data_IF_124167962144
#
_entry.id   IF_124167962144
#
_cell.length_a   1.000
_cell.length_b   1.000
_cell.length_c   1.000
_cell.angle_alpha   90.00
_cell.angle_beta   90.00
_cell.angle_gamma   90.00
#
_symmetry.space_group_name_H-M   'P 1'
#
loop_
_entity.id
_entity.type
_entity.pdbx_description
1 polymer ?
#
# COMPACT_ATOMS: atom_id res chain seq x y z
N UNK A 1 -3.07 -3.31 -21.27
CA UNK A 1 -2.72 -2.97 -19.74
C UNK A 1 -3.85 -3.80 -19.15
N UNK A 2 -5.20 -3.55 -19.26
CA UNK A 2 -6.69 -4.62 -18.23
C UNK A 2 -5.59 -6.18 -17.74
N UNK A 3 -5.57 -6.80 -18.84
CA UNK A 3 -4.80 -8.29 -18.51
C UNK A 3 -3.53 -8.01 -17.29
N UNK A 4 -3.09 -6.99 -17.62
CA UNK A 4 -1.77 -6.58 -16.75
C UNK A 4 -2.06 -6.21 -15.39
N UNK A 5 -3.49 -5.66 -15.15
CA UNK A 5 -3.72 -4.80 -13.64
C UNK A 5 -4.20 -5.86 -12.88
N UNK A 6 -5.14 -6.63 -13.42
CA UNK A 6 -5.64 -8.04 -13.04
C UNK A 6 -4.80 -8.71 -12.69
N UNK A 7 -3.39 -9.23 -13.33
CA UNK A 7 -2.34 -10.15 -12.60
C UNK A 7 -1.80 -9.61 -11.67
N UNK A 8 -1.76 -8.59 -11.43
CA UNK A 8 -1.07 -7.53 -10.35
C UNK A 8 -1.99 -7.45 -9.06
N UNK A 9 -3.15 -7.58 -9.69
CA UNK A 9 -4.57 -7.33 -8.69
C UNK A 9 -4.24 -8.62 -7.98
N UNK A 10 -4.69 -9.85 -8.63
CA UNK A 10 -4.59 -11.26 -7.55
C UNK A 10 -3.28 -11.05 -7.02
N UNK A 11 -2.17 -11.27 -7.85
CA UNK A 11 -0.98 -11.29 -6.91
C UNK A 11 -0.70 -10.27 -5.65
N UNK A 12 -1.06 -9.03 -5.96
CA UNK A 12 -0.84 -8.45 -4.40
C UNK A 12 -1.74 -8.70 -3.46
N UNK A 13 -3.21 -8.78 -4.02
CA UNK A 13 -4.29 -9.03 -2.99
C UNK A 13 -3.84 -10.69 -1.67
N UNK A 14 -2.96 -11.48 -2.23
CA UNK A 14 -2.52 -12.38 -1.81
C UNK A 14 -1.44 -12.29 -0.80
N UNK A 15 -0.51 -10.85 -1.04
CA UNK A 15 0.69 -11.17 -0.33
C UNK A 15 0.69 -9.69 0.30
N UNK A 16 0.17 -9.03 0.34
CA UNK A 16 0.78 -7.53 0.87
C UNK A 16 0.54 -7.43 2.40
N UNK A 17 -0.42 -8.23 2.79
CA UNK A 17 -1.06 -8.32 4.39
C UNK A 17 0.65 -8.79 4.78
N UNK A 18 0.73 -10.08 4.53
CA UNK A 18 2.26 -10.61 5.09
C UNK A 18 3.26 -10.16 5.02
N UNK A 19 3.48 -9.76 3.66
CA UNK A 19 4.83 -9.13 2.85
C UNK A 19 4.61 -8.09 4.38
N UNK A 20 4.17 -6.83 4.31
CA UNK A 20 4.81 -5.56 5.09
C UNK A 20 4.76 -6.07 6.68
N UNK A 21 3.93 -6.70 7.34
CA UNK A 21 3.44 -7.45 8.67
C UNK A 21 4.78 -7.78 9.19
N UNK A 22 5.35 -8.91 8.07
CA UNK A 22 6.98 -9.50 8.61
C UNK A 22 8.14 -8.28 8.35
N UNK A 23 7.76 -7.37 7.36
CA UNK A 23 8.82 -6.66 7.10
C UNK A 23 9.20 -6.08 8.37
N UNK A 24 7.99 -5.50 8.95
CA UNK A 24 7.89 -4.53 10.02
C UNK A 24 8.20 -4.79 10.98
N UNK A 25 7.49 -6.47 11.62
CA UNK A 25 7.94 -7.62 12.27
C UNK A 25 9.76 -7.53 12.89
N UNK A 26 10.58 -7.44 11.52
CA UNK A 26 11.81 -7.87 11.53
C UNK A 26 12.60 -6.58 11.69
N UNK A 27 12.55 -5.43 11.26
CA UNK A 27 12.44 -4.05 11.61
C UNK A 27 12.78 -3.84 13.21
N UNK A 28 11.40 -4.25 14.09
CA UNK A 28 10.83 -3.78 15.51
C UNK A 28 12.00 -4.62 16.03
N UNK A 29 12.41 -5.94 15.58
CA UNK A 29 12.85 -6.71 16.54
C UNK A 29 14.49 -6.75 16.43
N UNK A 30 15.28 -6.58 15.22
CA UNK A 30 16.36 -6.58 14.93
C UNK A 30 16.86 -5.36 14.21
N UNK A 31 16.23 -4.01 13.86
CA UNK A 31 16.91 -2.52 13.80
C UNK A 31 18.10 -2.56 15.24
N UNK A 32 17.32 -2.35 16.63
CA UNK A 32 18.20 -2.38 17.62
C UNK A 32 19.53 -2.90 17.87
N UNK A 33 19.55 -4.11 17.44
CA UNK A 33 20.56 -5.38 17.34
C UNK A 33 21.62 -4.78 16.62
N UNK A 34 22.34 -4.34 16.66
CA UNK A 34 23.51 -3.91 16.26
C UNK A 34 24.33 -4.98 15.77
N UNK A 35 23.98 -5.96 16.39
CA UNK A 35 25.30 -7.42 16.01
C UNK A 35 24.64 -7.99 14.04
N UNK A 36 23.83 -7.57 13.73
CA UNK A 36 24.12 -7.44 11.94
C UNK A 36 24.88 -7.02 11.55
N UNK A 37 25.94 -7.75 10.86
CA UNK A 37 27.36 -7.43 10.31
C UNK A 37 28.19 -6.92 11.18
N UNK A 38 28.27 -6.80 12.51
CA UNK A 38 29.82 -6.19 13.03
C UNK A 38 29.99 -6.88 13.95
N UNK A 39 29.74 -8.29 14.44
CA UNK A 39 30.06 -9.52 14.62
C UNK A 39 30.87 -10.66 13.43
N UNK A 40 31.80 -11.07 14.03
CA UNK A 40 32.46 -12.47 13.68
C UNK A 40 31.47 -13.34 13.32
N UNK A 41 30.36 -13.55 14.30
CA UNK A 41 29.35 -14.78 14.12
C UNK A 41 28.23 -14.13 13.08
N UNK A 42 28.01 -15.17 12.07
CA UNK A 42 27.00 -14.93 11.23
C UNK A 42 25.81 -15.40 11.85
N UNK A 43 24.04 -14.10 11.99
CA UNK A 43 23.21 -14.35 12.42
C UNK A 43 22.63 -15.56 11.36
N UNK A 44 21.80 -16.47 11.93
CA UNK A 44 20.70 -17.71 11.25
C UNK A 44 18.97 -16.55 10.65
N UNK A 45 19.45 -15.65 11.13
CA UNK A 45 18.27 -15.01 11.48
C UNK A 45 17.65 -14.13 9.55
N UNK A 46 18.49 -13.52 8.85
CA UNK A 46 18.18 -13.33 7.32
C UNK A 46 17.88 -14.81 6.55
N UNK A 47 18.34 -15.93 7.08
CA UNK A 47 18.09 -17.60 6.50
C UNK A 47 16.86 -17.76 6.67
N UNK A 48 16.38 -18.17 7.80
CA UNK A 48 15.43 -18.33 7.98
C UNK A 48 14.30 -17.68 7.96
N UNK A 49 14.12 -16.10 7.78
CA UNK A 49 13.11 -15.24 7.19
C UNK A 49 12.84 -15.44 5.86
N UNK A 50 14.33 -15.79 5.18
CA UNK A 50 13.98 -15.95 3.79
C UNK A 50 13.26 -17.47 3.69
N UNK A 51 13.15 -18.58 4.45
CA UNK A 51 12.34 -18.90 4.48
C UNK A 51 10.83 -19.42 4.48
N UNK A 52 10.88 -18.38 5.30
CA UNK A 52 9.45 -17.90 6.02
C UNK A 52 8.71 -17.58 4.47
N UNK A 53 9.45 -16.33 4.14
CA UNK A 53 8.98 -15.55 3.00
C UNK A 53 9.04 -16.97 1.50
N UNK A 54 9.42 -17.19 1.20
CA UNK A 54 9.56 -18.35 0.12
C UNK A 54 8.10 -19.09 0.47
N UNK A 55 8.08 -19.58 1.90
CA UNK A 55 7.30 -20.65 2.16
C UNK A 55 5.88 -19.93 1.90
N UNK A 56 5.75 -18.61 2.42
CA UNK A 56 4.58 -17.75 2.97
C UNK A 56 4.25 -17.28 1.26
N UNK A 57 4.95 -17.12 0.29
CA UNK A 57 4.81 -17.07 -1.05
C UNK A 57 4.42 -18.18 -2.00
N UNK A 58 4.46 -19.62 -1.74
CA UNK A 58 4.02 -20.82 -1.97
C UNK A 58 3.07 -21.01 -1.60
N UNK A 59 2.41 -20.95 -0.31
CA UNK A 59 1.15 -20.83 0.04
C UNK A 59 0.30 -20.05 -0.61
N UNK A 60 0.79 -18.82 -0.80
CA UNK A 60 0.35 -17.53 -1.16
C UNK A 60 -0.43 -18.31 -3.00
N UNK A 61 0.39 -18.91 -4.06
CA UNK A 61 0.29 -19.55 -5.35
C UNK A 61 -0.52 -21.11 -5.09
N UNK A 62 -0.59 -21.55 -3.88
CA UNK A 62 -1.41 -22.48 -3.94
C UNK A 62 -2.71 -21.80 -3.50
N UNK A 63 -2.77 -21.09 -2.40
CA UNK A 63 -3.98 -20.78 -2.07
C UNK A 63 -4.76 -19.59 -3.63
N UNK A 64 -4.21 -19.34 -4.16
CA UNK A 64 -4.68 -18.47 -5.75
C UNK A 64 -5.40 -19.95 -7.00
N UNK A 65 -4.38 -20.83 -6.72
CA UNK A 65 -4.30 -22.29 -8.02
C UNK A 65 -6.02 -23.13 -6.55
N UNK A 66 -6.02 -22.95 -5.63
CA UNK A 66 -7.08 -23.79 -5.28
C UNK A 66 -8.21 -22.85 -5.53
N UNK A 67 -8.59 -21.66 -5.54
CA UNK A 67 -9.24 -20.44 -5.44
C UNK A 67 -9.59 -19.86 -6.82
N UNK A 68 -8.89 -20.52 -7.95
CA UNK A 68 -9.30 -20.36 -9.43
C UNK A 68 -10.58 -20.15 -9.88
N UNK A 69 -11.26 -21.22 -9.52
CA UNK A 69 -12.78 -21.19 -9.89
C UNK A 69 -13.47 -20.06 -9.31
N UNK A 70 -13.26 -19.54 -8.20
CA UNK A 70 -13.97 -18.61 -7.79
C UNK A 70 -13.33 -17.30 -8.25
N UNK A 71 -11.91 -16.70 -8.62
CA UNK A 71 -11.60 -15.85 -8.80
C UNK A 71 -12.11 -15.83 -10.13
N UNK A 72 -11.82 -16.93 -11.31
CA UNK A 72 -11.78 -16.65 -12.65
C UNK A 72 -13.69 -16.34 -13.20
N UNK A 73 -14.31 -16.45 -11.91
CA UNK A 73 -15.87 -16.29 -11.82
C UNK A 73 -16.12 -14.46 -10.81
N UNK A 74 -15.67 -14.20 -10.70
CA UNK A 74 -15.19 -12.81 -10.41
C UNK A 74 -14.80 -11.99 -11.34
N UNK A 75 -13.84 -12.24 -12.23
CA UNK A 75 -13.29 -11.56 -13.24
C UNK A 75 -13.97 -12.09 -14.82
N UNK A 76 -15.21 -11.88 -14.76
CA UNK A 76 -16.28 -12.35 -16.02
C UNK A 76 -15.40 -12.59 -17.11
N UNK A 77 -14.39 -13.45 -17.33
CA UNK A 77 -13.54 -13.32 -18.23
C UNK A 77 -13.76 -14.52 -19.15
N UNK A 78 -13.58 -13.92 -20.38
CA UNK A 78 -14.29 -14.89 -21.42
C UNK A 78 -13.44 -16.15 -21.69
N UNK A 79 -14.34 -17.30 -21.03
CA UNK A 79 -14.10 -18.52 -21.07
C UNK A 79 -13.40 -19.44 -19.71
N UNK A 80 -13.62 -18.44 -19.12
CA UNK A 80 -13.28 -18.93 -17.21
C UNK A 80 -11.94 -19.29 -16.79
N UNK A 81 -10.99 -18.76 -17.53
CA UNK A 81 -9.51 -19.00 -17.16
C UNK A 81 -8.86 -17.74 -16.77
N UNK A 82 -8.21 -17.79 -15.61
CA UNK A 82 -7.44 -16.56 -16.20
C UNK A 82 -6.47 -16.39 -16.77
N UNK A 83 -6.07 -15.26 -17.63
CA UNK A 83 -4.97 -15.29 -18.37
C UNK A 83 -3.71 -15.37 -17.92
N UNK A 84 -3.14 -15.88 -18.54
CA UNK A 84 -1.41 -16.32 -17.94
C UNK A 84 -0.97 -16.71 -16.72
N UNK A 85 -1.76 -17.62 -16.11
CA UNK A 85 -2.18 -18.25 -15.02
C UNK A 85 -0.88 -18.97 -14.48
N UNK A 86 -0.28 -19.69 -15.21
CA UNK A 86 1.47 -20.22 -15.34
C UNK A 86 2.53 -19.09 -14.70
N UNK A 87 2.16 -18.53 -15.37
CA UNK A 87 3.16 -16.84 -15.25
C UNK A 87 2.87 -16.19 -14.03
N UNK A 88 1.42 -16.56 -13.44
CA UNK A 88 0.92 -15.66 -12.31
C UNK A 88 1.78 -16.41 -10.82
N UNK A 89 2.13 -18.01 -11.24
CA UNK A 89 1.86 -18.46 -10.25
C UNK A 89 3.90 -18.48 -9.52
N UNK A 90 4.48 -18.54 -10.91
CA UNK A 90 5.74 -18.25 -11.21
C UNK A 90 6.03 -16.95 -10.19
N UNK A 91 5.42 -16.07 -10.71
CA UNK A 91 5.67 -14.27 -9.97
C UNK A 91 5.52 -14.23 -8.85
N UNK A 92 4.18 -14.96 -7.98
CA UNK A 92 3.84 -15.19 -6.92
C UNK A 92 5.03 -15.75 -6.02
N UNK A 93 5.56 -17.19 -6.73
CA UNK A 93 6.69 -17.58 -5.67
C UNK A 93 7.37 -16.52 -5.66
N UNK A 94 8.63 -15.85 -6.01
CA UNK A 94 9.89 -15.13 -6.95
C UNK A 94 9.35 -13.84 -6.21
N UNK A 95 8.28 -13.58 -6.00
CA UNK A 95 8.11 -12.20 -5.90
C UNK A 95 8.35 -11.80 -4.42
N UNK A 96 7.67 -12.64 -3.85
CA UNK A 96 7.43 -12.20 -2.16
C UNK A 96 8.73 -12.55 -1.36
N UNK A 97 9.79 -13.34 -1.58
CA UNK A 97 11.07 -13.35 -1.07
C UNK A 97 11.61 -11.71 -1.45
N UNK A 98 11.58 -11.61 -2.25
CA UNK A 98 12.58 -10.82 -3.40
C UNK A 98 12.54 -9.34 -2.58
N UNK A 99 11.31 -9.01 -1.65
CA UNK A 99 11.09 -7.72 -0.96
C UNK A 99 12.26 -8.10 0.50
N UNK A 100 12.57 -8.93 0.66
CA UNK A 100 13.91 -8.87 2.16
C UNK A 100 14.92 -8.02 1.35
N UNK A 101 15.20 -7.79 0.47
CA UNK A 101 16.70 -7.63 0.11
C UNK A 101 16.72 -5.75 0.42
N UNK A 102 15.80 -5.12 0.52
CA UNK A 102 16.38 -3.82 0.72
C UNK A 102 16.31 -3.83 2.57
N UNK A 103 15.54 -4.47 3.29
CA UNK A 103 15.43 -4.58 4.54
C UNK A 103 16.67 -5.48 4.43
N UNK A 104 17.19 -6.45 4.10
CA UNK A 104 18.43 -6.98 4.26
C UNK A 104 19.77 -5.87 4.68
N UNK A 105 19.29 -5.15 3.58
CA UNK A 105 20.58 -4.25 3.61
C UNK A 105 20.78 -3.24 4.28
N UNK A 106 18.91 -2.68 4.77
CA UNK A 106 18.97 -1.74 5.85
C UNK A 106 19.44 -2.04 7.19
N UNK A 107 18.98 -3.38 7.61
CA UNK A 107 19.41 -4.09 8.23
C UNK A 107 21.02 -4.27 9.06
N UNK A 108 21.75 -4.79 7.73
CA UNK A 108 23.87 -4.56 7.54
C UNK A 108 23.70 -3.43 7.88
N UNK A 109 23.48 -2.17 7.72
CA UNK A 109 23.84 -1.03 7.73
C UNK A 109 24.18 -0.36 6.17
N UNK A 110 23.82 -1.13 4.88
CA UNK A 110 24.51 -0.68 3.80
C UNK A 110 23.29 0.08 2.76
N UNK A 111 22.73 1.73 3.36
CA UNK A 111 21.73 1.67 2.41
C UNK A 111 22.16 2.32 1.24
N UNK A 112 23.26 2.72 0.53
CA UNK A 112 23.63 2.81 -1.22
C UNK A 112 23.58 1.38 -1.65
N UNK A 113 22.99 0.07 -0.73
CA UNK A 113 23.49 -0.72 -1.66
C UNK A 113 21.62 -0.94 -2.24
N UNK A 114 20.99 -0.49 -1.31
CA UNK A 114 19.32 -0.38 -1.60
C UNK A 114 19.34 0.46 -2.91
N UNK A 115 19.50 1.41 -2.58
CA UNK A 115 20.02 2.29 -4.20
C UNK A 115 20.20 1.89 -5.10
N UNK A 116 21.44 0.93 -5.05
CA UNK A 116 22.29 0.71 -5.98
C UNK A 116 21.08 -0.51 -6.78
N UNK A 117 20.81 -1.56 -5.98
CA UNK A 117 20.07 -3.01 -6.16
C UNK A 117 18.32 -2.64 -7.15
N UNK A 118 17.74 -1.36 -6.34
CA UNK A 118 16.74 -0.44 -6.59
C UNK A 118 16.53 0.02 -8.12
N UNK A 119 17.66 0.70 -8.43
CA UNK A 119 18.34 1.28 -10.04
C UNK A 119 18.31 0.26 -10.80
N UNK A 120 19.38 -0.81 -10.56
CA UNK A 120 19.50 -1.52 -11.12
C UNK A 120 18.44 -2.93 -12.16
N UNK A 121 17.68 -2.94 -10.63
CA UNK A 121 16.29 -4.31 -11.01
C UNK A 121 15.11 -3.37 -11.56
N UNK A 122 14.96 -2.22 -10.81
CA UNK A 122 13.93 -1.62 -11.36
C UNK A 122 13.98 -0.74 -13.15
N UNK A 123 15.36 -0.48 -13.41
CA UNK A 123 15.58 -0.39 -14.55
C UNK A 123 15.56 -1.88 -16.12
N UNK A 124 15.85 -2.73 -15.06
CA UNK A 124 15.76 -3.99 -15.85
C UNK A 124 14.31 -4.00 -16.11
N UNK A 125 13.85 -4.03 -15.43
CA UNK A 125 11.99 -4.50 -14.77
C UNK A 125 11.46 -3.50 -16.14
N UNK A 126 12.02 -2.36 -16.18
CA UNK A 126 11.44 -1.26 -17.31
C UNK A 126 11.92 -2.13 -18.73
N UNK A 127 12.94 -1.98 -18.67
CA UNK A 127 13.22 -2.99 -20.72
C UNK A 127 12.24 -3.82 -20.26
N UNK A 128 12.68 -5.27 -19.69
CA UNK A 128 12.16 -6.55 -19.68
C UNK A 128 10.31 -6.42 -19.77
N UNK A 129 10.22 -5.66 -19.44
CA UNK A 129 8.30 -5.62 -19.47
C UNK A 129 8.00 -5.08 -20.42
N UNK A 130 8.67 -3.83 -20.91
CA UNK A 130 8.15 -2.51 -22.03
C UNK A 130 8.74 -3.04 -23.36
N UNK A 131 9.82 -3.36 -23.52
CA UNK A 131 10.58 -3.72 -24.96
C UNK A 131 9.64 -4.41 -25.49
N UNK A 132 9.45 -6.00 -25.35
CA UNK A 132 8.78 -6.96 -26.13
C UNK A 132 7.18 -6.51 -26.12
N UNK A 133 6.49 -5.37 -25.53
CA UNK A 133 5.66 -4.68 -26.31
C UNK A 133 5.93 -4.15 -27.27
N UNK A 134 6.75 -2.76 -26.87
CA UNK A 134 6.73 -1.79 -27.95
C UNK A 134 7.40 -2.77 -29.02
N UNK A 135 8.12 -3.61 -29.42
CA UNK A 135 8.48 -4.87 -30.47
C UNK A 135 7.13 -5.36 -31.48
N UNK A 136 6.06 -5.47 -30.35
CA UNK A 136 4.92 -5.93 -30.94
C UNK A 136 4.52 -7.55 -30.52
N UNK A 137 5.63 -7.72 -29.52
CA UNK A 137 5.07 -9.06 -29.32
C UNK A 137 3.82 -9.17 -27.98
N UNK A 138 3.54 -10.36 -28.18
CA UNK A 138 2.39 -10.14 -26.87
C UNK A 138 2.63 -10.10 -25.79
N UNK A 139 1.73 -9.88 -24.82
CA UNK A 139 2.10 -9.53 -23.27
C UNK A 139 2.41 -10.10 -22.11
N UNK A 140 2.36 -12.09 -22.49
CA UNK A 140 2.63 -12.85 -22.41
C UNK A 140 4.56 -12.63 -22.16
N UNK A 141 5.13 -12.19 -23.09
CA UNK A 141 6.58 -11.72 -23.27
C UNK A 141 6.50 -10.70 -22.05
N UNK A 142 6.35 -9.91 -22.21
CA UNK A 142 6.05 -8.63 -20.51
C UNK A 142 5.66 -9.43 -19.04
N UNK A 143 4.82 -10.60 -18.97
CA UNK A 143 4.34 -10.78 -18.02
C UNK A 143 6.40 -11.80 -17.59
N UNK A 144 6.71 -12.69 -18.37
CA UNK A 144 8.25 -13.25 -18.25
C UNK A 144 8.68 -12.36 -18.10
N UNK A 145 9.05 -11.15 -19.09
CA UNK A 145 10.37 -10.32 -18.55
C UNK A 145 10.40 -9.87 -16.61
N UNK A 146 8.54 -10.04 -16.18
CA UNK A 146 8.62 -9.64 -14.84
C UNK A 146 9.13 -11.17 -14.05
N UNK A 147 8.74 -12.26 -14.36
CA UNK A 147 9.39 -13.13 -13.46
C UNK A 147 10.42 -13.51 -13.60
N UNK A 148 11.61 -13.58 -14.88
CA UNK A 148 12.54 -12.94 -15.11
C UNK A 148 13.39 -12.03 -14.14
N UNK A 149 12.90 -11.07 -14.15
CA UNK A 149 13.21 -10.04 -12.89
C UNK A 149 13.42 -10.58 -11.79
N UNK A 150 12.21 -10.98 -10.98
CA UNK A 150 12.51 -11.54 -9.79
C UNK A 150 12.98 -12.68 -9.83
N UNK A 151 13.52 -13.83 -10.50
CA UNK A 151 14.23 -14.49 -10.44
C UNK A 151 15.91 -13.71 -10.21
N UNK A 152 15.86 -13.16 -10.72
CA UNK A 152 17.16 -12.32 -10.66
C UNK A 152 17.46 -11.62 -9.22
N UNK A 153 16.50 -10.81 -8.79
CA UNK A 153 16.25 -10.48 -7.45
C UNK A 153 16.60 -11.72 -6.74
N UNK A 154 16.02 -12.65 -6.97
CA UNK A 154 15.73 -13.99 -5.86
C UNK A 154 17.35 -14.36 -5.82
N UNK A 155 17.98 -14.51 -6.95
CA UNK A 155 19.66 -15.04 -6.64
C UNK A 155 20.30 -13.91 -6.15
N UNK A 156 19.85 -12.74 -6.02
CA UNK A 156 20.61 -11.86 -5.83
C UNK A 156 20.37 -12.10 -4.01
N UNK A 157 19.16 -12.29 -3.57
CA UNK A 157 18.68 -12.45 -2.16
C UNK A 157 19.50 -13.94 -1.32
N UNK A 158 19.74 -14.76 -2.63
CA UNK A 158 20.46 -15.75 -2.45
C UNK A 158 22.00 -15.43 -1.96
N UNK A 159 22.60 -14.57 -2.89
CA UNK A 159 23.55 -14.20 -2.43
C UNK A 159 24.44 -13.58 -1.13
N UNK A 160 22.92 -12.30 -0.64
CA UNK A 160 22.76 -11.76 0.35
C UNK A 160 22.77 -13.03 1.42
N UNK A 161 22.05 -13.90 1.54
CA UNK A 161 22.02 -15.29 2.47
C UNK A 161 23.22 -15.91 2.72
N UNK A 162 23.81 -16.34 1.69
CA UNK A 162 25.26 -16.83 1.17
C UNK A 162 26.26 -15.93 2.29
N UNK A 163 26.56 -14.68 2.00
CA UNK A 163 27.58 -14.20 2.35
C UNK A 163 27.32 -13.36 4.00
N UNK A 164 26.42 -12.97 4.33
CA UNK A 164 26.36 -12.29 5.50
C UNK A 164 25.19 -13.04 6.59
N UNK A 165 24.39 -14.25 6.33
CA UNK A 165 23.53 -15.18 7.12
C UNK A 165 24.31 -16.73 7.34
N UNK A 166 24.06 -17.41 8.37
CA UNK A 166 24.33 -18.66 8.66
C UNK A 166 23.25 -19.45 7.87
N UNK A 167 23.49 -20.52 7.11
CA UNK A 167 22.64 -21.52 7.09
C UNK A 167 22.16 -22.63 7.76
N UNK A 168 21.18 -22.07 9.03
CA UNK A 168 20.84 -22.72 9.61
C UNK A 168 19.65 -22.65 10.25
N UNK A 169 17.95 -23.76 9.74
CA UNK A 169 17.00 -23.40 10.23
C UNK A 169 16.85 -24.40 11.57
N UNK A 170 16.32 -22.50 12.13
CA UNK A 170 15.62 -22.85 13.98
C UNK A 170 14.01 -22.94 13.75
N UNK A 171 13.33 -24.19 14.22
CA UNK A 171 11.62 -23.87 14.47
C UNK A 171 11.35 -23.28 15.28
N UNK A 172 12.24 -23.03 16.54
CA UNK A 172 12.00 -22.06 17.61
C UNK A 172 11.75 -20.76 17.12
N UNK A 173 12.75 -20.10 16.35
CA UNK A 173 13.15 -18.69 15.70
C UNK A 173 11.68 -18.31 14.72
N UNK A 174 11.20 -19.55 13.87
CA UNK A 174 10.01 -19.45 12.92
C UNK A 174 9.15 -19.51 13.38
N UNK A 175 8.78 -19.83 15.12
CA UNK A 175 7.43 -19.88 15.57
C UNK A 175 7.69 -18.86 16.47
N UNK A 176 8.40 -18.27 16.98
CA UNK A 176 8.10 -16.68 17.64
C UNK A 176 8.58 -15.59 16.62
N UNK A 177 8.96 -15.64 15.70
CA UNK A 177 8.40 -14.73 14.70
C UNK A 177 7.05 -14.21 14.24
N UNK A 178 6.46 -15.75 13.85
CA UNK A 178 5.24 -15.97 13.66
C UNK A 178 4.16 -15.65 14.33
N UNK A 179 4.71 -15.78 15.89
CA UNK A 179 3.67 -15.12 16.93
C UNK A 179 3.61 -13.75 16.99
N UNK A 180 5.01 -13.19 16.65
CA UNK A 180 4.91 -11.63 16.71
C UNK A 180 4.72 -10.87 15.53
N UNK A 181 4.79 -12.05 14.53
CA UNK A 181 3.88 -11.35 13.32
C UNK A 181 2.64 -11.37 13.09
N UNK A 182 1.56 -11.98 13.67
CA UNK A 182 0.51 -12.32 13.37
C UNK A 182 -0.87 -11.30 14.04
N UNK A 183 -0.13 -10.47 15.08
CA UNK A 183 -0.88 -9.46 15.02
C UNK A 183 -0.92 -8.15 14.06
N UNK A 184 0.46 -8.11 13.68
CA UNK A 184 0.57 -7.25 12.37
C UNK A 184 0.06 -7.69 10.96
N UNK A 185 0.14 -9.07 10.89
CA UNK A 185 -0.53 -9.39 9.57
C UNK A 185 -1.95 -9.36 9.51
N UNK A 186 -2.56 -9.41 10.57
CA UNK A 186 -3.90 -9.00 10.91
C UNK A 186 -4.49 -7.27 10.48
N UNK A 187 -3.59 -6.73 11.36
CA UNK A 187 -3.68 -5.32 11.21
C UNK A 187 -3.28 -4.66 9.57
N UNK A 188 -2.21 -5.37 8.91
CA UNK A 188 -2.44 -5.20 7.68
C UNK A 188 -3.68 -5.49 6.57
N UNK A 189 -3.65 -6.79 6.84
CA UNK A 189 -5.21 -7.35 6.19
C UNK A 189 -6.35 -6.38 6.24
N UNK A 190 -6.46 -5.49 7.52
CA UNK A 190 -7.56 -5.30 7.54
C UNK A 190 -7.38 -3.56 6.42
N UNK A 191 -6.20 -3.15 7.07
CA UNK A 191 -5.84 -1.52 6.90
C UNK A 191 -6.13 -1.37 5.52
N UNK A 192 -5.25 -2.52 4.38
CA UNK A 192 -4.48 -2.40 3.33
C UNK A 192 -5.57 -3.37 2.18
N UNK A 193 -6.69 -3.82 2.80
CA UNK A 193 -7.69 -4.83 1.96
C UNK A 193 -8.43 -3.33 1.08
N UNK A 194 -8.82 -2.54 1.25
CA UNK A 194 -9.85 -1.25 0.85
C UNK A 194 -9.20 -2.02 -0.96
N UNK A 195 -8.08 -0.96 -1.04
CA UNK A 195 -7.74 -1.09 -2.57
C UNK A 195 -7.59 -2.01 -3.49
N UNK A 196 -8.03 -3.27 -2.84
CA UNK A 196 -8.15 -4.81 -3.60
C UNK A 196 -9.15 -4.63 -3.21
N UNK A 197 -10.28 -4.66 -2.59
CA UNK A 197 -11.48 -4.61 -2.35
C UNK A 197 -12.34 -4.30 -3.64
N UNK A 198 -12.18 -2.87 -3.74
CA UNK A 198 -12.43 -2.13 -4.83
C UNK A 198 -12.10 -2.61 -6.25
N UNK A 199 -10.92 -3.30 -6.13
CA UNK A 199 -10.16 -3.78 -7.75
C UNK A 199 -11.54 -4.72 -7.69
N UNK A 200 -11.74 -6.02 -6.88
CA UNK A 200 -12.50 -7.24 -7.26
C UNK A 200 -13.74 -6.90 -7.38
N UNK A 201 -14.43 -5.25 -6.70
CA UNK A 201 -15.98 -5.09 -7.07
C UNK A 201 -16.17 -4.67 -8.40
N UNK A 202 -14.85 -3.60 -8.98
CA UNK A 202 -14.61 -3.36 -10.43
C UNK A 202 -14.57 -4.63 -11.79
N UNK A 203 -13.91 -5.80 -11.49
CA UNK A 203 -13.65 -6.68 -11.73
C UNK A 203 -14.73 -7.74 -11.99
N UNK A 204 -15.46 -7.42 -10.87
CA UNK A 204 -17.09 -8.67 -10.95
C UNK A 204 -17.71 -7.84 -11.86
N UNK A 205 -17.78 -6.40 -11.99
CA UNK A 205 -19.08 -5.91 -12.71
C UNK A 205 -18.81 -4.88 -13.94
N UNK A 206 -17.47 -5.03 -14.21
CA UNK A 206 -16.67 -4.65 -15.37
C UNK A 206 -15.58 -5.43 -15.98
N UNK A 207 -15.37 -4.78 -17.07
CA UNK A 207 -14.19 -5.57 -18.02
C UNK A 207 -12.93 -5.33 -17.36
N UNK A 208 -12.02 -6.23 -18.05
CA UNK A 208 -10.71 -5.13 -17.75
C UNK A 208 -10.13 -4.09 -18.19
N UNK A 209 -10.31 -3.57 -18.94
CA UNK A 209 -9.88 -2.05 -19.87
C UNK A 209 -10.62 -1.35 -18.42
N UNK A 210 -11.57 -1.40 -18.12
CA UNK A 210 -12.46 -0.43 -17.04
C UNK A 210 -11.55 -0.56 -16.05
N UNK A 211 -11.09 -2.01 -15.35
CA UNK A 211 -10.02 -2.17 -14.14
C UNK A 211 -8.95 -1.51 -14.10
N UNK A 212 -8.40 -1.60 -15.60
CA UNK A 212 -7.52 -0.46 -15.58
C UNK A 212 -7.70 1.15 -15.44
N UNK A 213 -8.44 1.33 -16.19
CA UNK A 213 -8.86 2.76 -16.30
C UNK A 213 -9.35 3.19 -14.43
N UNK A 214 -9.91 2.06 -13.81
CA UNK A 214 -10.26 2.67 -12.08
C UNK A 214 -8.60 2.45 -11.54
N UNK A 215 -7.99 1.73 -11.75
CA UNK A 215 -6.46 1.49 -10.83
C UNK A 215 -5.37 2.62 -11.24
N UNK A 216 -5.47 3.02 -12.27
CA UNK A 216 -4.76 4.12 -12.58
C UNK A 216 -5.07 5.53 -12.01
N UNK A 217 -6.81 5.84 -12.16
CA UNK A 217 -6.80 6.86 -11.19
C UNK A 217 -7.09 6.27 -9.83
N UNK A 218 -7.44 5.72 -9.51
CA UNK A 218 -7.57 5.04 -8.11
C UNK A 218 -6.07 5.00 -7.12
N UNK A 219 -4.97 6.03 -7.47
CA UNK A 219 -3.70 6.29 -7.01
C UNK A 219 -3.64 7.22 -6.23
N UNK A 220 -3.63 7.51 -4.92
CA UNK A 220 -2.69 8.68 -3.85
C UNK A 220 -1.60 9.28 -4.35
N UNK A 221 -1.28 10.29 -4.52
CA UNK A 221 0.03 10.74 -5.34
C UNK A 221 1.02 10.23 -4.05
N UNK A 222 1.64 9.86 -4.76
CA UNK A 222 3.08 9.18 -3.79
C UNK A 222 3.43 10.11 -3.40
N UNK A 223 4.05 10.95 -3.01
CA UNK A 223 4.88 11.85 -2.55
C UNK A 223 4.02 12.93 -1.77
N UNK A 224 2.43 12.87 -1.27
CA UNK A 224 2.05 13.17 -0.69
C UNK A 224 1.99 11.90 0.66
N UNK A 225 1.43 10.50 0.13
CA UNK A 225 1.67 9.59 1.08
C UNK A 225 3.09 9.19 2.00
N UNK A 226 3.75 9.15 1.37
CA UNK A 226 5.61 9.25 1.42
C UNK A 226 5.56 10.07 3.01
N UNK A 227 5.44 11.67 2.70
CA UNK A 227 5.92 13.05 3.52
C UNK A 227 4.79 12.73 4.66
N UNK A 228 3.63 12.63 4.32
CA UNK A 228 2.54 11.99 5.25
C UNK A 228 2.65 11.41 6.58
N UNK A 229 3.12 10.08 5.67
CA UNK A 229 3.68 8.38 6.59
C UNK A 229 4.97 9.14 7.09
N UNK A 230 5.92 9.70 6.34
CA UNK A 230 7.04 9.92 7.45
C UNK A 230 7.39 11.20 8.48
N UNK A 231 6.34 12.03 8.51
CA UNK A 231 6.01 12.77 9.28
C UNK A 231 5.56 11.55 10.53
N UNK A 232 4.10 11.38 10.41
CA UNK A 232 3.36 10.70 11.05
C UNK A 232 4.21 9.56 12.05
N UNK A 233 5.34 8.90 11.12
CA UNK A 233 6.53 7.82 12.14
C UNK A 233 6.99 8.61 13.43
N UNK A 234 7.69 9.87 12.43
CA UNK A 234 8.38 10.70 12.99
C UNK A 234 7.79 11.13 14.85
N UNK A 235 6.12 11.64 14.31
CA UNK A 235 6.04 11.77 15.60
C UNK A 235 5.39 11.20 16.55
N UNK A 236 5.24 9.73 16.05
CA UNK A 236 4.69 8.63 17.36
C UNK A 236 5.73 8.66 18.24
N UNK A 237 7.15 8.43 18.58
CA UNK A 237 7.68 8.59 20.07
C UNK A 237 7.02 9.56 20.72
N UNK A 238 6.63 10.76 20.80
CA UNK A 238 6.97 11.75 20.96
C UNK A 238 5.20 11.91 21.92
N UNK A 239 4.62 11.09 21.44
CA UNK A 239 3.41 10.66 22.75
C UNK A 239 3.43 9.11 23.08
N UNK A 240 4.29 9.06 22.82
CA UNK A 240 4.65 7.77 24.22
C UNK A 240 5.39 8.44 25.55
N UNK A 241 5.45 9.34 25.70
CA UNK A 241 5.93 10.69 26.72
C UNK A 241 5.17 10.96 27.03
N UNK A 242 4.63 10.44 28.69
CA UNK A 242 3.10 11.55 28.69
C UNK A 242 3.63 13.08 29.39
N UNK A 243 4.43 13.48 29.64
CA UNK A 243 5.18 14.52 30.43
C UNK A 243 5.13 15.70 29.15
N UNK A 244 5.22 15.16 28.35
CA UNK A 244 5.33 16.42 27.07
C UNK A 244 4.48 16.18 25.94
N UNK A 245 3.25 15.63 26.67
CA UNK A 245 1.96 15.76 25.46
C UNK A 245 1.48 17.08 24.75
N UNK A 246 1.14 17.66 25.51
CA UNK A 246 1.11 19.56 25.23
C UNK A 246 1.99 19.83 24.27
N UNK A 247 3.47 19.84 24.15
CA UNK A 247 4.56 19.90 23.18
C UNK A 247 4.46 19.36 22.56
N UNK A 248 4.24 18.08 22.21
CA UNK A 248 3.91 16.65 21.10
C UNK A 248 2.82 17.64 20.26
N UNK A 249 1.47 17.60 20.79
CA UNK A 249 0.77 17.88 20.21
C UNK A 249 0.30 19.56 19.48
N UNK A 250 1.12 20.54 19.96
CA UNK A 250 1.50 21.57 19.30
C UNK A 250 2.39 21.38 17.86
N UNK A 251 3.29 20.57 18.07
CA UNK A 251 3.92 20.09 16.97
C UNK A 251 3.68 19.82 16.07
N UNK A 252 2.66 18.76 16.51
CA UNK A 252 2.01 17.86 15.26
C UNK A 252 1.03 18.73 14.66
N UNK A 253 0.63 19.77 15.25
CA UNK A 253 -0.93 20.62 15.00
C UNK A 253 0.52 21.28 13.28
N UNK A 254 1.54 22.00 14.39
CA UNK A 254 2.60 22.91 13.13
C UNK A 254 3.06 22.41 12.16
N UNK A 255 3.52 21.12 12.45
CA UNK A 255 3.89 20.14 11.09
C UNK A 255 2.95 19.59 10.35
N UNK A 256 1.43 19.46 10.70
CA UNK A 256 0.24 19.05 10.09
C UNK A 256 -0.14 20.65 8.98
N UNK A 257 -0.24 21.63 9.47
CA UNK A 257 -0.34 22.96 8.91
C UNK A 257 0.94 23.35 7.75
N UNK A 258 1.96 23.04 8.28
CA UNK A 258 2.69 23.21 7.29
C UNK A 258 2.91 22.14 5.70
N UNK A 259 2.52 20.75 6.26
CA UNK A 259 2.30 20.15 5.12
C UNK A 259 0.68 20.66 4.16
N UNK A 260 -0.32 21.41 4.93
CA UNK A 260 -1.76 21.24 4.64
C UNK A 260 -1.27 21.89 3.55
N UNK A 261 -0.42 23.21 4.09
CA UNK A 261 -0.06 25.15 2.88
C UNK A 261 0.31 24.26 1.88
N UNK A 262 1.24 23.36 1.75
CA UNK A 262 1.80 23.20 0.18
C UNK A 262 1.58 21.99 -0.56
N UNK A 263 0.46 20.74 0.34
CA UNK A 263 0.31 20.07 -0.33
C UNK A 263 -1.61 20.69 -1.22
N UNK A 264 -2.24 20.75 -0.23
CA UNK A 264 -3.52 21.50 -0.56
C UNK A 264 -3.36 22.56 -2.27
N UNK A 265 -2.86 23.46 -2.21
CA UNK A 265 -2.42 24.17 -3.50
C UNK A 265 -2.29 23.25 -4.60
N UNK A 266 -1.22 21.86 -4.54
CA UNK A 266 -0.71 21.48 -5.49
C UNK A 266 -1.59 19.95 -5.96
N UNK A 267 -2.84 19.85 -4.77
CA UNK A 267 -3.92 19.64 -5.31
C UNK A 267 -4.95 19.92 -5.83
N UNK A 268 -4.95 21.24 -5.68
CA UNK A 268 -5.78 21.85 -6.46
C UNK A 268 -5.30 21.85 -7.88
N UNK A 269 -3.99 22.54 -8.35
CA UNK A 269 -3.76 22.42 -9.42
C UNK A 269 -3.68 20.93 -10.40
N UNK A 270 -3.80 20.01 -9.35
CA UNK A 270 -3.81 18.94 -10.12
C UNK A 270 -5.24 18.08 -10.54
N UNK A 271 -6.17 18.46 -9.48
CA UNK A 271 -7.48 18.35 -9.92
C UNK A 271 -8.09 19.14 -11.44
N UNK A 272 -7.29 20.66 -11.73
CA UNK A 272 -7.64 21.13 -12.68
C UNK A 272 -7.24 20.55 -13.84
N UNK A 273 -5.92 20.40 -13.67
CA UNK A 273 -5.01 19.67 -15.00
C UNK A 273 -5.08 18.04 -15.03
N UNK A 274 -5.69 17.58 -14.69
CA UNK A 274 -6.04 15.99 -14.60
C UNK A 274 -6.50 15.33 -15.83
N UNK A 275 -7.02 15.86 -16.03
CA UNK A 275 -7.93 15.64 -17.69
C UNK A 275 -7.00 15.96 -19.11
N UNK A 276 -6.38 17.18 -18.77
CA UNK A 276 -5.14 17.06 -19.69
C UNK A 276 -4.00 15.72 -19.64
N UNK A 277 -3.38 15.69 -18.06
CA UNK A 277 -2.45 14.99 -18.03
C UNK A 277 -2.31 13.43 -17.91
N UNK A 278 -3.97 12.58 -17.59
CA UNK A 278 -3.77 11.18 -18.02
C UNK A 278 -3.57 10.69 -19.34
N UNK A 279 -4.10 11.45 -20.37
CA UNK A 279 -4.75 11.19 -21.80
C UNK A 279 -3.05 11.91 -22.20
N UNK A 280 -1.95 12.37 -22.09
CA UNK A 280 -1.03 13.10 -22.36
C UNK A 280 0.15 11.95 -21.38
N UNK A 281 0.41 11.73 -20.26
CA UNK A 281 0.73 10.51 -19.68
C UNK A 281 0.59 9.01 -20.10
N UNK A 282 -0.57 8.80 -20.74
CA UNK A 282 -1.10 7.16 -21.13
C UNK A 282 -1.58 7.22 -22.48
N UNK A 283 -2.99 7.57 -22.40
CA UNK A 283 -3.62 7.91 -23.51
C UNK A 283 -4.87 8.54 -23.80
N UNK A 284 -5.65 8.87 -24.73
CA UNK A 284 -7.14 9.45 -24.85
C UNK A 284 -7.95 8.25 -23.89
N UNK A 285 -7.55 6.69 -23.64
CA UNK A 285 -8.34 6.09 -23.71
C UNK A 285 -8.77 6.08 -21.58
N UNK A 286 -7.57 6.69 -21.28
CA UNK A 286 -7.59 7.22 -19.82
C UNK A 286 -8.35 8.04 -19.34
N UNK A 287 -8.90 8.97 -19.94
CA UNK A 287 -9.57 10.72 -19.52
C UNK A 287 -10.32 10.17 -18.64
N UNK A 288 -11.01 9.14 -18.26
CA UNK A 288 -12.01 8.98 -17.26
C UNK A 288 -11.14 8.50 -16.05
N UNK A 289 -9.87 7.86 -16.32
CA UNK A 289 -8.86 7.88 -14.71
C UNK A 289 -8.80 9.38 -14.19
N UNK A 290 -8.85 10.27 -14.67
CA UNK A 290 -8.75 11.80 -14.26
C UNK A 290 -9.99 11.60 -13.54
N UNK A 291 -11.26 11.22 -13.74
CA UNK A 291 -12.42 11.42 -12.34
C UNK A 291 -12.20 10.75 -11.45
N UNK A 292 -11.56 9.42 -11.47
CA UNK A 292 -11.37 9.03 -10.66
C UNK A 292 -10.40 9.43 -9.32
N UNK A 293 -9.17 9.66 -10.14
CA UNK A 293 -7.99 10.40 -9.55
C UNK A 293 -8.22 12.06 -8.54
N UNK A 294 -9.26 12.80 -9.36
CA UNK A 294 -9.84 13.55 -8.71
C UNK A 294 -11.02 12.97 -7.07
N UNK A 295 -11.62 11.97 -7.38
CA UNK A 295 -12.02 11.56 -6.24
C UNK A 295 -11.12 11.24 -4.90
N UNK A 296 -10.21 10.40 -5.36
CA UNK A 296 -8.57 10.37 -4.72
C UNK A 296 -8.22 11.45 -3.95
N UNK A 297 -8.05 12.31 -4.66
CA UNK A 297 -7.34 13.59 -4.51
C UNK A 297 -7.91 14.55 -2.89
N UNK A 298 -9.66 13.96 -2.81
CA UNK A 298 -10.12 14.06 -1.83
C UNK A 298 -10.03 13.60 -0.53
N UNK A 299 -9.47 12.40 -0.84
CA UNK A 299 -9.31 11.68 0.53
C UNK A 299 -7.70 11.85 1.16
N UNK A 300 -7.19 12.61 0.65
CA UNK A 300 -6.18 14.03 1.36
C UNK A 300 -6.90 14.94 2.61
N UNK A 301 -8.06 15.08 2.66
CA UNK A 301 -8.89 15.55 3.46
C UNK A 301 -8.68 15.14 5.03
N UNK A 302 -8.75 14.12 4.28
CA UNK A 302 -8.71 12.63 6.08
C UNK A 302 -7.46 12.14 6.22
N UNK A 303 -6.08 12.79 5.53
CA UNK A 303 -4.37 12.77 5.57
C UNK A 303 -4.06 13.33 6.38
N UNK A 304 -4.59 14.46 6.84
CA UNK A 304 -4.11 15.86 7.60
C UNK A 304 -4.77 14.88 9.25
N UNK A 305 -5.38 14.15 9.46
CA UNK A 305 -5.82 13.81 10.92
C UNK A 305 -5.67 12.76 11.29
N UNK A 306 -4.19 12.91 12.35
CA UNK A 306 -3.25 12.26 12.87
C UNK A 306 -3.86 11.30 14.17
N UNK A 307 -5.11 11.43 14.54
CA UNK A 307 -5.41 10.79 15.08
C UNK A 307 -5.27 9.28 15.60
N UNK A 308 -4.58 8.37 14.96
CA UNK A 308 -4.13 7.24 14.64
C UNK A 308 -2.59 6.94 15.55
N UNK A 309 -2.30 7.99 15.16
CA UNK A 309 -0.86 8.33 15.59
C UNK A 309 -0.74 8.76 16.94
N UNK A 310 -1.88 9.63 17.60
CA UNK A 310 -2.04 9.76 18.96
C UNK A 310 -2.25 8.51 19.61
N UNK A 311 -3.40 7.27 19.10
CA UNK A 311 -3.38 6.12 19.58
C UNK A 311 -2.19 4.93 19.49
N UNK A 312 -1.66 5.07 18.23
CA UNK A 312 -0.31 4.18 18.20
C UNK A 312 0.61 5.08 19.64
N UNK A 313 0.73 5.85 19.66
CA UNK A 313 2.06 6.87 21.08
C UNK A 313 1.15 6.13 22.50
N UNK A 314 0.16 6.08 22.40
CA UNK A 314 -0.47 6.17 23.68
C UNK A 314 -0.77 4.03 23.90
N UNK A 315 -0.19 3.11 22.96
CA UNK A 315 0.20 2.02 22.78
C UNK A 315 -1.52 1.71 22.88
N UNK A 316 -2.31 2.53 22.57
CA UNK A 316 -3.58 1.52 22.23
C UNK A 316 -4.29 1.69 21.00
N UNK A 317 -4.02 0.45 20.41
CA UNK A 317 -4.30 0.12 19.19
C UNK A 317 -5.48 -0.57 18.88
N UNK A 318 -6.74 -0.66 20.15
CA UNK A 318 -7.98 -1.76 19.82
C UNK A 318 -8.99 -0.20 18.86
N UNK A 319 -8.90 0.36 19.14
CA UNK A 319 -9.81 1.35 18.45
C UNK A 319 -9.87 1.77 17.26
N UNK A 320 -8.15 1.44 16.20
CA UNK A 320 -7.44 1.70 15.75
C UNK A 320 -8.17 0.31 14.85
N UNK A 321 -7.96 -1.21 14.88
CA UNK A 321 -8.77 -1.99 14.86
C UNK A 321 -10.30 -1.90 14.52
N UNK A 322 -10.69 -1.33 15.30
CA UNK A 322 -12.21 -1.15 15.34
C UNK A 322 -12.69 -0.01 14.23
N UNK A 323 -12.38 0.86 13.99
CA UNK A 323 -12.55 2.03 12.99
C UNK A 323 -12.41 1.13 11.44
N UNK A 324 -11.22 0.20 11.01
CA UNK A 324 -10.52 0.18 10.34
C UNK A 324 -11.91 -1.22 9.65
N UNK A 325 -12.24 -1.70 10.58
CA UNK A 325 -13.59 -2.58 10.39
C UNK A 325 -15.09 -2.38 9.91
N UNK A 326 -15.07 -1.22 10.82
CA UNK A 326 -15.97 -0.72 10.64
C UNK A 326 -15.74 0.44 8.80
N UNK A 327 -15.02 0.84 8.72
CA UNK A 327 -14.69 1.35 7.64
C UNK A 327 -14.50 0.21 6.49
N UNK A 328 -13.77 -0.97 6.36
CA UNK A 328 -13.90 -1.74 5.27
C UNK A 328 -15.48 -2.02 5.09
N UNK A 329 -16.26 -2.59 6.44
CA UNK A 329 -17.74 -2.51 6.16
C UNK A 329 -18.32 -1.43 5.69
N UNK A 330 -18.61 -0.07 5.55
CA UNK A 330 -18.82 1.05 5.19
C UNK A 330 -18.35 1.28 3.50
N UNK A 331 -16.92 0.55 3.47
CA UNK A 331 -16.60 0.73 1.63
C UNK A 331 -17.54 -0.11 1.04
N UNK A 332 -17.30 -1.75 1.91
CA UNK A 332 -18.48 -2.38 0.91
C UNK A 332 -19.45 -2.44 0.48
N UNK A 333 -20.70 -2.03 1.37
CA UNK A 333 -21.56 -1.91 1.69
C UNK A 333 -21.84 -0.22 0.51
N UNK A 334 -21.33 0.59 0.56
CA UNK A 334 -21.78 1.68 -0.01
C UNK A 334 -21.07 1.54 -1.41
N UNK A 335 -19.96 0.60 -2.37
CA UNK A 335 -19.62 0.32 -3.27
C UNK A 335 -20.26 -0.16 -3.67
N UNK A 336 -21.15 -1.29 -3.19
CA UNK A 336 -22.33 -2.33 -3.84
C UNK A 336 -23.35 -1.22 -4.13
N UNK A 337 -23.62 0.03 -3.65
CA UNK A 337 -24.66 0.50 -4.10
C UNK A 337 -24.46 1.67 -4.55
N UNK A 338 -23.15 2.33 -4.73
CA UNK A 338 -22.79 3.13 -5.92
C UNK A 338 -22.75 2.52 -7.01
N UNK A 339 -22.28 1.86 -7.37
CA UNK A 339 -21.45 1.34 -8.51
C UNK A 339 -22.81 1.15 -9.38
N UNK A 340 -23.85 0.80 -9.06
CA UNK A 340 -25.15 1.04 -10.07
C UNK A 340 -25.61 2.49 -10.29
N UNK A 341 -25.22 3.29 -9.60
CA UNK A 341 -25.68 4.46 -9.58
C UNK A 341 -25.01 5.24 -10.69
N UNK A 342 -23.35 5.26 -10.07
CA UNK A 342 -22.15 6.10 -10.71
C UNK A 342 -21.04 5.17 -11.39
N UNK A 343 -21.34 3.73 -11.38
CA UNK A 343 -19.80 2.90 -12.08
C UNK A 343 -19.15 2.96 -11.25
N UNK A 344 -17.97 3.07 -12.12
CA UNK A 344 -16.29 3.09 -11.15
C UNK A 344 -16.45 4.63 -10.31
N UNK A 345 -16.95 5.48 -10.53
CA UNK A 345 -16.69 6.48 -9.65
C UNK A 345 -17.53 6.71 -8.16
N UNK A 346 -19.07 5.92 -8.42
CA UNK A 346 -19.28 5.29 -6.77
C UNK A 346 -18.57 4.44 -6.31
N UNK A 347 -17.53 3.67 -6.60
CA UNK A 347 -16.39 2.71 -5.58
C UNK A 347 -15.96 3.78 -5.97
N UNK A 348 -14.78 4.92 -5.90
CA UNK A 348 -13.96 6.16 -5.97
C UNK A 348 -14.47 6.36 -4.45
N UNK A 349 -15.94 6.67 -5.13
CA UNK A 349 -16.59 8.09 -3.70
C UNK A 349 -16.52 7.12 -2.41
N UNK A 350 -17.24 5.89 -2.50
CA UNK A 350 -17.71 4.76 -1.66
C UNK A 350 -15.89 5.01 -0.80
N UNK A 351 -15.40 4.50 -0.98
CA UNK A 351 -13.95 4.90 -0.52
C UNK A 351 -13.25 6.09 0.28
N UNK A 352 -13.30 7.32 -0.76
CA UNK A 352 -13.45 8.38 0.03
C UNK A 352 -14.53 8.56 1.47
N UNK A 353 -15.75 8.15 1.02
CA UNK A 353 -16.99 8.17 2.47
C UNK A 353 -16.52 7.37 3.37
N UNK A 354 -16.16 6.30 3.15
CA UNK A 354 -15.59 5.31 3.80
C UNK A 354 -14.40 5.61 5.01
N UNK A 355 -13.23 6.46 4.41
CA UNK A 355 -12.05 7.22 5.34
C UNK A 355 -12.65 8.10 6.36
N UNK A 356 -13.57 9.24 5.84
CA UNK A 356 -13.90 10.05 6.14
C UNK A 356 -14.99 9.69 7.59
N UNK A 357 -15.44 8.69 7.83
CA UNK A 357 -16.04 8.01 8.70
C UNK A 357 -15.17 7.19 9.55
N UNK A 358 -14.17 6.84 9.35
CA UNK A 358 -13.37 6.16 9.75
C UNK A 358 -12.39 7.08 10.80
N UNK A 359 -12.10 8.47 9.99
CA UNK A 359 -11.79 9.16 10.81
C UNK A 359 -12.10 10.03 11.58
N UNK A 360 -13.67 10.02 11.56
CA UNK A 360 -14.78 10.65 12.69
C UNK A 360 -14.77 10.24 13.74
N UNK A 361 -14.57 8.55 13.52
CA UNK A 361 -14.67 7.63 14.61
C UNK A 361 -13.02 7.93 15.27
N UNK A 362 -12.59 7.90 14.73
CA UNK A 362 -11.09 8.20 15.89
C UNK A 362 -10.99 9.40 16.39
N UNK A 363 -11.24 10.26 16.06
CA UNK A 363 -11.38 11.51 16.11
C UNK A 363 -12.20 11.68 17.57
N UNK A 364 -13.12 11.05 17.79
CA UNK A 364 -14.24 10.68 18.67
C UNK A 364 -13.87 10.14 19.97
N UNK A 365 -12.99 8.80 19.59
CA UNK A 365 -12.20 8.40 20.68
C UNK A 365 -11.31 8.95 21.16
N UNK A 366 -10.24 9.49 20.29
CA UNK A 366 -9.07 10.38 20.63
C UNK A 366 -10.27 11.65 22.00
N UNK A 367 -11.12 11.91 21.51
CA UNK A 367 -11.82 13.03 22.27
C UNK A 367 -12.32 12.59 23.44
N UNK A 368 -12.86 11.90 23.37
CA UNK A 368 -13.77 11.39 24.69
C UNK A 368 -12.85 10.20 26.17
N UNK A 369 -11.94 10.13 25.19
CA UNK A 369 -11.10 8.16 25.75
C UNK A 369 -9.94 9.45 26.37
N UNK A 370 -9.43 10.68 26.16
CA UNK A 370 -8.47 11.38 26.52
C UNK A 370 -8.49 13.00 26.72
N UNK A 371 -9.55 13.67 26.06
CA UNK A 371 -9.95 14.80 26.39
C UNK A 371 -8.72 15.76 25.64
N UNK A 372 -8.64 14.89 24.31
CA UNK A 372 -7.73 15.75 23.55
C UNK A 372 -8.48 15.93 21.80
N UNK A 373 -9.42 17.22 21.79
CA UNK A 373 -9.89 17.71 21.08
C UNK A 373 -9.30 17.98 19.85
N UNK A 374 -9.66 17.77 18.32
CA UNK A 374 -9.33 18.05 17.56
C UNK A 374 -8.36 19.72 16.91
N UNK A 375 -8.74 20.63 17.72
CA UNK A 375 -8.11 21.21 17.60
C UNK A 375 -7.18 21.65 18.18
N UNK A 376 -6.62 20.91 19.24
CA UNK A 376 -4.93 20.69 19.56
C UNK A 376 -4.16 20.21 19.16
N UNK A 377 -4.15 19.26 17.92
CA UNK A 377 -3.39 18.65 17.14
C UNK A 377 -3.50 18.96 15.50
N UNK A 378 -4.63 19.67 15.28
CA UNK A 378 -5.48 20.01 13.59
C UNK A 378 -5.44 21.61 13.66
N UNK A 379 -5.16 22.30 12.99
CA UNK A 379 -5.60 23.50 12.59
C UNK A 379 -6.88 23.51 11.69
N UNK A 380 -7.85 23.62 12.93
CA UNK A 380 -9.47 23.17 11.68
C UNK A 380 -9.69 24.34 10.99
N UNK A 381 -9.27 25.66 11.45
CA UNK A 381 -10.21 26.59 10.52
C UNK A 381 -9.48 26.38 8.68
N UNK A 382 -8.20 26.19 9.21
CA UNK A 382 -7.24 26.00 7.76
C UNK A 382 -7.80 24.46 6.83
N UNK A 383 -7.87 23.67 7.66
CA UNK A 383 -8.54 22.15 7.47
C UNK A 383 -9.46 22.77 6.47
N UNK A 384 -10.78 23.07 7.37
CA UNK A 384 -11.95 23.38 6.43
C UNK A 384 -11.75 24.28 5.00
N UNK A 385 -11.33 25.43 4.95
CA UNK A 385 -10.78 26.21 4.78
C UNK A 385 -10.37 25.58 3.24
N UNK A 386 -9.29 24.75 3.48
CA UNK A 386 -8.65 24.28 2.53
C UNK A 386 -9.21 22.79 1.76
N UNK A 387 -10.04 22.19 2.38
CA UNK A 387 -11.52 21.00 2.17
C UNK A 387 -12.05 21.53 1.51
N UNK A 388 -12.76 22.79 1.64
CA UNK A 388 -13.96 23.74 1.17
C UNK A 388 -13.86 23.62 -0.32
N UNK A 389 -12.55 24.41 -0.46
CA UNK A 389 -12.11 24.41 -1.85
C UNK A 389 -11.71 23.51 -2.53
N UNK A 390 -10.89 22.06 -2.21
CA UNK A 390 -10.88 21.22 -2.99
C UNK A 390 -11.97 20.26 -3.02
N UNK A 391 -13.09 20.77 -2.18
CA UNK A 391 -14.26 20.37 -3.03
C UNK A 391 -15.47 21.15 -3.95
N UNK A 392 -14.57 22.43 -3.71
CA UNK A 392 -15.10 23.27 -5.17
C UNK A 392 -14.37 23.05 -6.24
N UNK A 393 -13.19 22.85 -6.32
CA UNK A 393 -12.41 22.49 -7.51
C UNK A 393 -12.60 21.42 -8.25
N UNK A 394 -13.01 19.69 -7.51
CA UNK A 394 -13.50 19.23 -7.67
C UNK A 394 -14.35 18.93 -8.34
N UNK A 395 -15.67 19.69 -8.21
CA UNK A 395 -17.52 20.07 -8.22
C UNK A 395 -16.86 20.58 -10.00
N UNK A 396 -16.48 21.80 -10.00
CA UNK A 396 -15.77 22.45 -11.17
C UNK A 396 -15.26 21.40 -12.65
N UNK A 397 -13.91 20.57 -11.66
CA UNK A 397 -12.95 19.83 -12.73
C UNK A 397 -14.03 18.66 -12.93
N UNK A 398 -15.41 18.38 -12.27
CA UNK A 398 -16.43 17.52 -13.08
C UNK A 398 -16.98 17.97 -14.06
N UNK A 399 -17.07 19.35 -14.34
CA UNK A 399 -18.13 19.81 -15.28
C UNK A 399 -17.02 20.34 -16.16
N UNK A 400 -15.53 21.44 -16.22
CA UNK A 400 -14.33 21.32 -17.45
C UNK A 400 -13.75 20.26 -18.00
#
# INVERSE_FOLDING_TARGET
>A
IGVYETFLLIAGSVSFFWIGAMQQTLLATYAENKTFGKTTEKSPVLFNISVLFTAFSILSAVFVFLLQPVISGMFSIHGGQIPYMKILFLYIIFSGPVNLVEYAYLLLDKPLKIIYFGVLTFTLQLFCVTMPVILGYDLGYGLYGLVFVNIIRFLWLGFIILKYSKIQLSVKFIREFLILSAPLVTSFLLSGSAQYIDGFIISYKFDEATLAIFRYGAREVPIYVLLINAFGNAMTPAFSIKDNLKQALEELKKGTEKLMTWMFPTAFVLIMSSKYLFPLVFNKNFIESSYVFNIYLLILITRFIFSRIILIGFKDTKPILYSSLVEIIINVALSFALINLWGIYGVAFATFVSYVIEKIILIRIVNKKYNIPLGQYVNVKKLYLFSAILLICWIIGWYI
#
